data_IF_453281678678
#
_entry.id   IF_453281678678
#
_cell.length_a   1.000
_cell.length_b   1.000
_cell.length_c   1.000
_cell.angle_alpha   90.00
_cell.angle_beta   90.00
_cell.angle_gamma   90.00
#
_symmetry.space_group_name_H-M   'P 1'
#
loop_
_entity.id
_entity.type
_entity.pdbx_description
1 polymer ?
#
# COMPACT_ATOMS: atom_id res chain seq x y z
N UNK A 1 1.05 -5.34 21.45
CA UNK A 1 0.15 -4.74 21.20
C UNK A 1 0.04 -4.34 20.19
N UNK A 2 -0.93 -4.27 19.29
CA UNK A 2 -1.38 -3.99 17.73
C UNK A 2 -1.80 -2.11 17.90
N UNK A 3 -0.87 -1.95 17.50
CA UNK A 3 -1.01 0.29 17.91
C UNK A 3 -1.19 1.08 16.58
N UNK A 4 -0.03 0.33 15.93
CA UNK A 4 0.23 1.16 14.44
C UNK A 4 -0.15 0.01 13.67
N UNK A 5 -0.78 0.05 12.31
CA UNK A 5 -1.21 -0.66 11.35
C UNK A 5 -0.81 0.08 9.93
N UNK A 6 -0.23 -0.53 9.11
CA UNK A 6 0.42 -0.14 7.36
C UNK A 6 -0.91 -1.05 6.77
N UNK A 7 -1.23 -0.49 5.62
CA UNK A 7 -2.18 -0.92 4.71
C UNK A 7 -1.10 -0.53 3.69
N UNK A 8 -0.31 -1.59 2.93
CA UNK A 8 0.08 -1.16 1.37
C UNK A 8 -1.16 -1.36 0.34
N UNK A 9 -1.39 -0.24 -0.35
CA UNK A 9 -2.55 -0.20 -1.54
C UNK A 9 -2.01 0.32 -2.80
N UNK A 10 -2.14 -0.53 -3.93
CA UNK A 10 -1.77 -0.84 -5.24
C UNK A 10 -2.86 -0.19 -6.31
N UNK A 11 -4.08 -0.05 -5.90
CA UNK A 11 -5.19 -0.21 -6.11
C UNK A 11 -6.23 -1.59 -6.93
N UNK A 12 -5.35 -2.31 -6.74
CA UNK A 12 -6.10 -3.56 -6.88
C UNK A 12 -7.35 -3.89 -5.76
N UNK A 13 -7.98 -4.79 -6.55
CA UNK A 13 -9.00 -5.35 -5.87
C UNK A 13 -9.05 -6.08 -4.36
N UNK A 14 -7.58 -6.72 -4.58
CA UNK A 14 -7.28 -7.52 -3.42
C UNK A 14 -6.52 -6.45 -2.59
N UNK A 15 -6.00 -5.63 -3.10
CA UNK A 15 -5.71 -4.58 -1.57
C UNK A 15 -6.85 -3.44 -1.29
N UNK A 16 -8.19 -3.89 -2.15
CA UNK A 16 -9.09 -2.73 -1.48
C UNK A 16 -9.98 -3.89 -0.18
N UNK A 17 -9.60 -4.95 -0.66
CA UNK A 17 -10.32 -6.13 0.28
C UNK A 17 -9.32 -5.82 1.90
N UNK A 18 -8.53 -6.00 1.80
CA UNK A 18 -7.44 -5.42 2.65
C UNK A 18 -7.19 -4.31 2.86
N UNK A 19 -7.92 -3.49 2.53
CA UNK A 19 -8.13 -2.45 3.11
C UNK A 19 -9.22 -1.62 3.78
N UNK A 20 -10.60 -2.41 3.77
CA UNK A 20 -11.78 -2.70 4.10
C UNK A 20 -11.42 -3.46 5.58
N UNK A 21 -11.12 -4.65 5.45
CA UNK A 21 -10.20 -5.23 6.71
C UNK A 21 -9.36 -4.76 7.99
N UNK A 22 -8.69 -3.77 7.51
CA UNK A 22 -7.04 -2.93 8.18
C UNK A 22 -8.12 -1.88 8.51
N UNK A 23 -8.82 -1.21 7.94
CA UNK A 23 -10.26 -0.62 8.94
C UNK A 23 -11.16 -0.78 10.03
N UNK A 24 -11.06 -1.94 9.70
CA UNK A 24 -12.46 -2.71 10.43
C UNK A 24 -11.45 -2.87 12.00
N UNK A 25 -10.65 -3.66 11.22
CA UNK A 25 -9.79 -4.29 12.61
C UNK A 25 -9.07 -2.92 13.40
N UNK A 26 -8.89 -2.17 12.84
CA UNK A 26 -8.32 -0.72 13.19
C UNK A 26 -9.63 -0.08 14.28
N UNK A 27 -10.58 0.09 13.63
CA UNK A 27 -11.53 0.30 14.71
C UNK A 27 -12.29 -0.64 15.87
N UNK A 28 -11.75 -1.65 15.60
CA UNK A 28 -11.71 -2.72 16.83
C UNK A 28 -10.74 -2.47 17.78
N UNK A 29 -9.72 -2.32 17.50
CA UNK A 29 -8.43 -2.89 18.43
C UNK A 29 -7.87 -1.08 18.83
N UNK A 30 -8.84 -0.03 18.21
CA UNK A 30 -8.21 1.60 18.80
C UNK A 30 -6.68 1.85 18.02
N UNK A 31 -6.00 1.24 17.14
CA UNK A 31 -4.69 1.97 16.80
C UNK A 31 -4.60 2.77 16.27
N UNK A 32 -3.65 3.06 15.46
CA UNK A 32 -3.75 4.09 14.48
C UNK A 32 -3.16 3.42 12.97
N UNK A 33 -4.30 3.56 11.94
CA UNK A 33 -4.21 3.27 10.54
C UNK A 33 -3.11 4.17 9.53
N UNK A 34 -2.02 3.52 8.80
CA UNK A 34 -1.04 4.68 7.93
C UNK A 34 -1.56 3.63 6.32
N UNK A 35 -2.15 4.22 5.13
CA UNK A 35 -2.10 3.89 4.10
C UNK A 35 -0.63 4.01 3.26
N UNK A 36 0.20 3.44 2.31
CA UNK A 36 1.38 3.20 1.48
C UNK A 36 0.81 3.10 0.19
N UNK A 37 1.07 4.05 -0.74
CA UNK A 37 0.92 3.59 -1.89
C UNK A 37 2.36 3.67 -2.52
N UNK A 38 2.70 2.93 -3.01
CA UNK A 38 4.22 3.41 -3.60
C UNK A 38 4.25 3.04 -5.18
N UNK A 39 4.80 4.15 -6.05
CA UNK A 39 4.67 4.49 -7.58
C UNK A 39 6.03 3.45 -7.67
N UNK A 40 5.74 2.66 -8.35
CA UNK A 40 6.92 1.85 -8.82
C UNK A 40 7.48 2.62 -10.32
N UNK A 41 9.24 2.49 -10.16
CA UNK A 41 9.58 3.23 -11.23
C UNK A 41 9.20 2.91 -12.32
N UNK A 42 9.04 3.86 -12.80
CA UNK A 42 8.79 4.51 -14.53
C UNK A 42 10.58 3.54 -15.23
N UNK A 43 9.88 2.56 -16.26
CA UNK A 43 11.33 2.19 -16.66
C UNK A 43 11.91 3.25 -17.32
N UNK A 44 13.54 3.12 -17.05
CA UNK A 44 14.36 4.09 -17.67
C UNK A 44 14.31 4.33 -18.92
N UNK A 45 13.51 3.83 -20.01
CA UNK A 45 13.67 3.44 -21.22
C UNK A 45 12.43 4.55 -21.45
N UNK A 46 12.03 5.56 -20.97
CA UNK A 46 10.90 6.88 -21.45
C UNK A 46 12.36 7.65 -21.88
N UNK A 47 12.64 7.84 -23.08
CA UNK A 47 13.55 8.54 -24.33
C UNK A 47 13.14 9.86 -23.92
N UNK A 48 11.98 10.83 -23.47
CA UNK A 48 11.29 11.45 -23.59
C UNK A 48 11.19 12.13 -22.41
N UNK A 49 11.46 13.11 -21.56
CA UNK A 49 11.47 13.78 -20.61
C UNK A 49 9.67 14.02 -20.39
N UNK A 50 9.22 14.31 -21.06
CA UNK A 50 7.83 14.69 -21.58
C UNK A 50 6.67 13.69 -21.29
N UNK A 51 7.07 12.59 -22.24
CA UNK A 51 6.39 11.26 -21.38
C UNK A 51 6.47 10.36 -20.25
N UNK A 52 7.83 10.73 -19.44
CA UNK A 52 7.69 10.45 -18.11
C UNK A 52 7.07 11.30 -17.14
N UNK A 53 7.10 12.80 -17.46
CA UNK A 53 6.49 13.34 -16.64
C UNK A 53 4.66 13.40 -16.57
N UNK A 54 4.37 12.79 -18.11
CA UNK A 54 3.02 12.26 -18.19
C UNK A 54 2.50 11.55 -17.21
N UNK A 55 3.44 10.37 -17.36
CA UNK A 55 3.14 9.08 -16.95
C UNK A 55 3.59 9.07 -14.96
N UNK A 56 4.34 10.25 -14.97
CA UNK A 56 4.38 10.43 -13.29
C UNK A 56 2.99 10.70 -12.67
N UNK A 57 2.43 12.16 -13.29
CA UNK A 57 1.33 12.80 -12.95
C UNK A 57 0.23 12.05 -12.81
N UNK A 58 0.08 11.17 -14.33
CA UNK A 58 -0.92 9.90 -14.09
C UNK A 58 -1.15 9.34 -12.67
N UNK A 59 0.16 8.97 -12.80
CA UNK A 59 0.41 8.22 -11.66
C UNK A 59 0.41 8.63 -10.29
N UNK A 60 0.18 9.88 -9.91
CA UNK A 60 0.21 10.94 -9.11
C UNK A 60 -1.25 11.22 -8.74
N UNK A 61 -1.88 11.15 -9.85
CA UNK A 61 -3.80 11.66 -10.01
C UNK A 61 -4.17 10.25 -9.70
N UNK A 62 -3.58 9.16 -9.84
CA UNK A 62 -4.11 7.90 -9.77
C UNK A 62 -4.12 7.77 -8.05
N UNK A 63 -2.91 7.71 -7.45
CA UNK A 63 -3.00 7.50 -5.98
C UNK A 63 -3.57 8.72 -5.40
N UNK A 64 -3.65 10.11 -5.65
CA UNK A 64 -4.47 10.92 -4.65
C UNK A 64 -5.81 10.82 -4.75
N UNK A 65 -6.48 10.28 -5.91
CA UNK A 65 -7.77 10.15 -5.86
C UNK A 65 -8.39 8.91 -5.09
N UNK A 66 -7.10 7.66 -5.39
CA UNK A 66 -7.11 6.43 -4.71
C UNK A 66 -7.27 7.09 -2.99
N UNK A 67 -6.43 7.87 -2.63
CA UNK A 67 -6.00 8.28 -0.91
C UNK A 67 -7.59 8.38 -0.22
N UNK A 68 -7.31 9.76 -1.51
CA UNK A 68 -8.93 10.65 -0.96
C UNK A 68 -10.35 9.12 -0.61
N UNK A 69 -10.47 8.56 -1.50
CA UNK A 69 -11.56 7.77 -1.31
C UNK A 69 -11.70 6.62 -0.24
N UNK A 70 -9.88 6.36 -0.18
CA UNK A 70 -10.07 5.49 0.90
C UNK A 70 -10.14 6.23 2.27
N UNK A 71 -9.69 7.66 2.73
CA UNK A 71 -10.13 8.40 3.56
C UNK A 71 -11.58 8.51 3.84
N UNK A 72 -12.44 8.84 2.86
CA UNK A 72 -13.72 9.27 2.88
C UNK A 72 -13.97 7.68 3.22
N UNK A 73 -13.87 6.61 3.09
CA UNK A 73 -14.44 5.35 3.71
C UNK A 73 -14.03 4.95 4.95
N UNK A 74 -12.84 4.80 5.16
CA UNK A 74 -12.40 4.98 6.37
C UNK A 74 -12.98 5.90 7.56
N UNK A 75 -13.35 6.99 7.46
CA UNK A 75 -14.23 7.54 8.47
C UNK A 75 -15.58 7.17 8.19
N UNK A 76 -16.03 7.08 7.65
CA UNK A 76 -17.24 6.11 8.39
C UNK A 76 -17.20 4.96 8.96
N UNK A 77 -16.34 4.69 9.72
CA UNK A 77 -15.94 3.51 10.37
C UNK A 77 -15.17 4.53 11.55
N UNK A 78 -15.33 5.79 11.82
CA UNK A 78 -14.80 6.69 12.82
C UNK A 78 -13.25 6.51 13.08
N UNK A 79 -12.60 5.95 11.67
CA UNK A 79 -11.11 5.72 11.14
C UNK A 79 -10.10 7.09 10.70
N UNK A 80 -9.09 7.26 11.43
CA UNK A 80 -8.97 8.56 10.94
C UNK A 80 -7.21 8.00 10.12
N UNK A 81 -7.07 7.83 8.97
CA UNK A 81 -5.83 7.14 7.48
C UNK A 81 -5.27 8.61 7.21
N UNK A 82 -3.99 8.68 7.64
CA UNK A 82 -3.29 8.90 7.05
C UNK A 82 -2.27 8.02 5.94
N UNK A 83 -2.47 8.96 4.84
CA UNK A 83 -1.93 8.37 3.67
C UNK A 83 -0.45 9.04 2.85
N UNK A 84 0.11 7.92 2.85
CA UNK A 84 1.57 8.41 1.70
C UNK A 84 1.77 7.74 0.88
N UNK A 85 2.21 8.42 0.00
CA UNK A 85 2.31 8.26 -2.06
C UNK A 85 3.99 8.75 -1.97
N UNK A 86 4.71 7.35 -2.22
CA UNK A 86 5.76 7.33 -2.60
C UNK A 86 6.62 6.61 -3.37
N UNK A 87 7.09 7.41 -4.22
CA UNK A 87 7.93 6.86 -5.62
C UNK A 87 9.13 5.71 -5.04
N UNK A 88 9.24 4.74 -6.39
CA UNK A 88 10.13 3.62 -6.07
C UNK A 88 9.82 2.49 -5.56
N UNK A 89 10.84 1.33 -5.42
CA UNK A 89 10.51 -0.25 -5.29
C UNK A 89 10.02 -0.82 -4.10
N UNK A 90 8.38 -0.60 -4.11
CA UNK A 90 7.52 -1.38 -3.01
C UNK A 90 8.22 -2.22 -1.92
N UNK A 91 8.83 -2.99 -2.38
CA UNK A 91 9.56 -4.18 -0.88
C UNK A 91 10.60 -3.27 -0.02
N UNK A 92 11.35 -2.53 -0.78
CA UNK A 92 12.10 -1.88 0.02
C UNK A 92 11.51 -0.54 0.43
N UNK A 93 10.62 0.16 0.09
CA UNK A 93 10.04 1.51 0.20
C UNK A 93 9.19 0.69 1.96
N UNK A 94 8.46 -0.29 1.34
CA UNK A 94 7.30 -0.44 2.40
C UNK A 94 8.05 -0.91 3.74
N UNK A 95 9.44 -1.92 3.18
CA UNK A 95 10.21 -2.25 4.80
C UNK A 95 11.07 -1.53 5.17
N UNK A 96 11.13 0.01 5.16
CA UNK A 96 11.75 0.91 5.34
C UNK A 96 11.05 1.72 5.96
N UNK A 97 9.92 2.08 5.37
CA UNK A 97 8.65 2.74 6.19
C UNK A 97 8.25 1.93 7.55
N UNK A 98 7.98 0.71 7.25
CA UNK A 98 8.02 -0.29 8.76
C UNK A 98 8.77 0.03 9.91
N UNK A 99 10.04 -0.04 9.13
CA UNK A 99 11.11 0.10 10.33
C UNK A 99 11.10 1.67 10.63
N UNK A 100 11.11 2.63 10.68
CA UNK A 100 10.72 4.29 10.72
C UNK A 100 9.98 4.59 11.12
N UNK A 101 8.88 3.87 11.02
CA UNK A 101 7.61 4.25 11.82
C UNK A 101 7.16 3.73 12.69
N UNK A 102 7.64 2.51 13.43
CA UNK A 102 7.58 1.56 14.12
C UNK A 102 6.76 0.61 14.02
N UNK A 103 6.19 -0.08 12.87
CA UNK A 103 4.75 -0.54 12.65
C UNK A 103 4.44 -1.80 13.22
N UNK A 104 3.70 -2.34 13.72
CA UNK A 104 3.40 -3.72 14.00
C UNK A 104 2.42 -4.61 13.42
N UNK A 105 1.86 -3.99 12.57
CA UNK A 105 1.23 -4.98 11.76
C UNK A 105 1.30 -4.44 10.35
N UNK A 106 1.71 -5.31 9.34
CA UNK A 106 1.42 -5.05 8.14
C UNK A 106 0.36 -5.66 7.40
N UNK A 107 -0.46 -5.05 6.88
CA UNK A 107 -1.87 -5.73 6.08
C UNK A 107 -1.63 -5.80 4.16
N UNK A 108 -2.00 -6.77 3.82
CA UNK A 108 -1.39 -6.65 2.39
C UNK A 108 -2.83 -7.45 1.55
N UNK A 109 -2.90 -7.30 0.33
CA UNK A 109 -3.83 -7.90 -0.14
C UNK A 109 -3.42 -9.25 -0.92
N UNK A 110 -3.41 -10.40 -1.40
CA UNK A 110 -2.80 -11.69 -1.72
C UNK A 110 -2.54 -11.58 -2.98
N UNK A 111 -2.87 -10.62 -4.30
CA UNK A 111 -2.42 -10.17 -5.20
C UNK A 111 -2.46 -8.94 -5.51
N UNK A 112 -1.66 -8.64 -6.59
CA UNK A 112 -1.60 -7.22 -6.52
C UNK A 112 -1.56 -7.05 -8.62
N UNK A 113 -1.09 -5.58 -9.10
CA UNK A 113 -1.72 -5.16 -10.35
C UNK A 113 -0.65 -5.43 -11.25
N UNK A 114 0.46 -6.58 -10.81
CA UNK A 114 0.85 -6.36 -11.85
C UNK A 114 1.14 -8.03 -12.50
N UNK A 115 0.73 -7.12 -13.96
CA UNK A 115 0.10 -8.71 -14.57
C UNK A 115 1.85 -9.65 -14.79
N UNK A 116 2.37 -9.31 -14.22
CA UNK A 116 3.65 -10.07 -14.53
C UNK A 116 3.56 -11.12 -13.38
N UNK A 117 3.08 -11.11 -11.94
CA UNK A 117 2.84 -12.06 -10.84
C UNK A 117 1.81 -12.59 -11.08
N UNK A 118 1.04 -12.82 -12.71
CA UNK A 118 -0.42 -13.11 -12.13
C UNK A 118 -0.84 -14.69 -11.81
N UNK A 119 0.72 -15.38 -12.40
CA UNK A 119 1.30 -16.88 -12.00
C UNK A 119 1.65 -17.17 -10.52
N UNK A 120 2.69 -16.27 -10.11
CA UNK A 120 3.20 -16.39 -8.36
C UNK A 120 2.43 -15.67 -7.72
N UNK A 121 2.14 -16.73 -6.69
CA UNK A 121 1.21 -15.69 -5.13
C UNK A 121 2.26 -14.60 -4.93
N UNK A 122 1.62 -13.47 -5.35
CA UNK A 122 2.07 -12.30 -5.22
C UNK A 122 3.34 -11.97 -5.04
N UNK A 123 4.64 -11.53 -6.23
CA UNK A 123 5.85 -11.74 -5.94
C UNK A 123 6.03 -10.75 -4.56
N UNK A 124 5.18 -9.17 -4.73
CA UNK A 124 5.26 -8.15 -3.53
C UNK A 124 4.87 -8.92 -2.33
N UNK A 125 4.38 -9.28 -1.94
CA UNK A 125 3.31 -10.00 -0.99
C UNK A 125 4.01 -11.20 -0.19
N UNK A 126 4.72 -12.39 -1.51
CA UNK A 126 5.69 -12.90 -0.80
C UNK A 126 7.18 -12.70 -0.45
N UNK A 127 7.08 -11.17 -1.03
CA UNK A 127 8.83 -10.81 -0.37
C UNK A 127 8.39 -9.89 1.18
N UNK A 128 7.37 -9.63 0.76
CA UNK A 128 7.38 -8.56 2.16
C UNK A 128 6.87 -9.68 3.41
N UNK A 129 6.45 -10.55 2.97
CA UNK A 129 6.41 -11.54 4.36
C UNK A 129 7.80 -12.09 4.35
N UNK A 130 8.44 -12.07 3.74
CA UNK A 130 10.35 -12.39 4.08
C UNK A 130 10.80 -11.52 4.91
N UNK A 131 10.96 -10.33 4.48
CA UNK A 131 11.73 -9.20 4.60
C UNK A 131 11.23 -8.23 5.59
N UNK A 132 9.86 -7.88 5.85
CA UNK A 132 9.72 -7.17 7.06
C UNK A 132 9.82 -7.72 8.47
N UNK A 133 10.29 -6.76 9.14
CA UNK A 133 9.97 -7.07 10.42
C UNK A 133 9.26 -7.61 11.63
N UNK A 134 7.84 -6.62 11.06
CA UNK A 134 6.87 -6.76 11.91
C UNK A 134 5.80 -7.63 11.41
N UNK A 135 4.79 -8.11 11.81
CA UNK A 135 3.50 -9.50 11.56
C UNK A 135 3.05 -8.32 10.51
N UNK A 136 3.01 -9.61 9.39
CA UNK A 136 2.07 -9.31 7.74
C UNK A 136 1.02 -10.15 8.18
N UNK A 137 -0.29 -9.61 7.75
CA UNK A 137 -1.94 -9.88 7.23
C UNK A 137 -1.46 -9.78 5.78
N UNK A 138 -1.80 -11.16 5.12
CA UNK A 138 -2.59 -11.34 3.85
C UNK A 138 -3.38 -11.54 3.75
N UNK A 139 -4.42 -10.82 2.80
CA UNK A 139 -6.23 -10.94 2.82
C UNK A 139 -6.14 -11.02 1.65
N UNK A 140 -7.16 -12.46 1.39
CA UNK A 140 -7.28 -13.63 0.46
C UNK A 140 -8.39 -12.64 -0.47
#
# INVERSE_FOLDING_TARGET
MIEQILIAHDGSDSARKAFDFAVELTARVGAHLRMICVEEEIPRHAEVIDEFREEKDRADSYFGQLAERCQTRAALHSVDLETVIVPGHAVKIIGDFVRENAIDLLVIGFTGHSRIYEHIWGGTAHNLTSTVRCNVMVVK
#
